data_IF_089765980923
#
_entry.id   IF_089765980923
#
_cell.length_a   1.000
_cell.length_b   1.000
_cell.length_c   1.000
_cell.angle_alpha   90.00
_cell.angle_beta   90.00
_cell.angle_gamma   90.00
#
_symmetry.space_group_name_H-M   'P 1'
#
loop_
_entity.id
_entity.type
_entity.pdbx_description
1 polymer ?
#
# COMPACT_ATOMS: atom_id res chain seq x y z
N UNK A 1 13.92 11.73 18.64
CA UNK A 1 12.74 11.47 17.48
C UNK A 1 12.00 10.78 17.91
N UNK A 2 10.52 11.49 18.10
CA UNK A 2 9.56 11.01 18.07
C UNK A 2 9.04 9.98 17.29
N UNK A 3 7.94 9.02 16.94
CA UNK A 3 7.11 8.40 16.67
C UNK A 3 6.87 8.68 15.40
N UNK A 4 6.56 10.14 15.12
CA UNK A 4 5.81 11.19 13.85
C UNK A 4 7.03 10.92 13.19
N UNK A 5 8.01 11.82 13.88
CA UNK A 5 9.54 11.91 12.61
C UNK A 5 9.50 10.89 12.39
N UNK A 6 10.14 9.78 12.81
CA UNK A 6 10.53 8.72 12.37
C UNK A 6 9.10 8.16 11.36
N UNK A 7 7.89 8.20 10.83
CA UNK A 7 6.90 8.40 10.10
C UNK A 7 7.20 8.98 9.25
N UNK A 8 7.14 10.48 9.66
CA UNK A 8 7.04 11.29 8.11
C UNK A 8 8.71 11.52 7.31
N UNK A 9 10.14 10.93 8.01
CA UNK A 9 11.23 10.43 7.30
C UNK A 9 10.58 9.06 6.48
N UNK A 10 10.27 7.92 6.81
CA UNK A 10 10.16 6.73 5.60
C UNK A 10 8.86 7.27 4.93
N UNK A 11 7.59 8.34 5.14
CA UNK A 11 7.12 8.52 4.15
C UNK A 11 7.64 9.40 3.18
N UNK A 12 8.90 10.46 3.43
CA UNK A 12 9.40 11.41 2.65
C UNK A 12 10.28 10.45 1.83
N UNK A 13 10.85 9.33 2.55
CA UNK A 13 12.01 8.23 1.53
C UNK A 13 11.09 7.66 0.45
N UNK A 14 9.84 7.17 0.69
CA UNK A 14 8.90 6.61 -0.01
C UNK A 14 8.39 7.14 -1.35
N UNK A 15 8.18 8.44 -1.18
CA UNK A 15 7.82 9.78 -2.14
C UNK A 15 8.63 10.01 -3.41
N UNK A 16 10.05 9.60 -3.01
CA UNK A 16 11.44 9.45 -3.75
C UNK A 16 11.25 7.76 -4.65
N UNK A 17 10.78 7.34 -4.88
CA UNK A 17 11.04 5.82 -4.96
C UNK A 17 9.27 5.70 -5.82
N UNK A 18 8.42 6.10 -4.98
CA UNK A 18 6.88 5.64 -5.35
C UNK A 18 5.90 6.94 -5.59
N UNK A 19 5.11 6.64 -6.42
CA UNK A 19 3.72 7.32 -6.91
C UNK A 19 2.26 7.28 -5.78
N UNK A 20 1.95 8.84 -5.91
CA UNK A 20 1.04 8.25 -4.82
C UNK A 20 -0.22 8.62 -5.80
N UNK A 21 -0.94 7.10 -4.99
CA UNK A 21 -2.39 6.88 -5.84
C UNK A 21 -3.40 7.35 -4.90
N UNK A 22 -4.36 8.27 -5.41
CA UNK A 22 -5.52 8.86 -4.46
C UNK A 22 -6.55 8.13 -5.43
N UNK A 23 -7.31 7.40 -4.40
CA UNK A 23 -8.32 6.35 -4.66
C UNK A 23 -9.47 6.39 -3.70
N UNK A 24 -10.77 6.58 -3.70
CA UNK A 24 -11.82 5.91 -2.97
C UNK A 24 -12.57 4.59 -3.65
N UNK A 25 -12.12 4.01 -1.92
CA UNK A 25 -12.89 2.40 -2.16
C UNK A 25 -14.14 2.24 -1.48
N UNK A 26 -14.87 1.29 -1.63
CA UNK A 26 -16.00 1.20 -1.13
C UNK A 26 -15.96 0.56 0.27
N UNK A 27 -16.68 0.98 1.58
CA UNK A 27 -16.32 0.68 2.52
C UNK A 27 -16.08 -0.44 3.37
N UNK A 28 -16.70 -1.30 2.79
CA UNK A 28 -16.40 -2.56 3.25
C UNK A 28 -15.06 -3.27 2.78
N UNK A 29 -14.67 -2.93 1.69
CA UNK A 29 -13.55 -3.60 0.82
C UNK A 29 -12.25 -3.12 1.65
N UNK A 30 -12.31 -1.82 2.12
CA UNK A 30 -11.77 -1.31 2.93
C UNK A 30 -11.44 -1.90 4.53
N UNK A 31 -12.65 -2.22 5.08
CA UNK A 31 -12.52 -3.02 6.29
C UNK A 31 -11.96 -4.07 6.35
N UNK A 32 -12.30 -4.89 5.24
CA UNK A 32 -11.68 -6.41 4.92
C UNK A 32 -10.42 -6.03 4.81
N UNK A 33 -9.71 -5.05 3.72
CA UNK A 33 -8.47 -4.88 3.54
C UNK A 33 -7.75 -4.49 4.38
N UNK A 34 -7.88 -3.58 5.76
CA UNK A 34 -6.95 -3.27 7.13
C UNK A 34 -7.15 -4.33 7.82
N UNK A 35 -7.91 -5.14 8.06
CA UNK A 35 -8.16 -6.65 8.94
C UNK A 35 -7.00 -7.83 8.18
N UNK A 36 -7.16 -8.25 6.81
CA UNK A 36 -6.17 -8.53 6.31
C UNK A 36 -4.68 -8.31 6.74
N UNK A 37 -4.56 -6.83 6.34
CA UNK A 37 -3.04 -6.08 6.90
C UNK A 37 -2.44 -6.49 8.01
N UNK A 38 -3.20 -6.42 8.93
CA UNK A 38 -3.47 -6.04 10.49
C UNK A 38 -3.15 -7.80 10.67
N UNK A 39 -3.77 -8.64 9.82
CA UNK A 39 -3.05 -10.32 9.89
C UNK A 39 -2.04 -10.60 9.79
N UNK A 40 -1.57 -10.35 8.43
CA UNK A 40 -0.58 -10.51 7.64
C UNK A 40 0.49 -9.78 8.11
N UNK A 41 0.91 -8.25 8.70
CA UNK A 41 1.49 -7.39 9.56
C UNK A 41 2.28 -6.65 8.07
N UNK A 42 1.56 -6.54 7.45
CA UNK A 42 1.71 -5.63 6.04
C UNK A 42 0.79 -4.45 6.39
N UNK A 43 1.78 -3.21 5.16
CA UNK A 43 0.87 -2.04 5.28
C UNK A 43 -0.07 -2.00 4.02
N UNK A 44 -1.04 -1.05 3.98
CA UNK A 44 -2.12 -0.93 3.11
C UNK A 44 -1.35 -0.68 1.81
N UNK A 45 -0.13 -0.38 1.55
CA UNK A 45 0.49 0.54 0.52
C UNK A 45 0.96 -0.68 0.24
N UNK A 46 1.77 -1.81 0.43
CA UNK A 46 1.95 -2.93 0.08
C UNK A 46 1.08 -4.09 -0.25
N UNK A 47 -0.28 -3.97 0.24
CA UNK A 47 -1.14 -4.55 -0.33
C UNK A 47 -1.56 -4.09 -1.15
N UNK A 48 -1.51 -2.81 -1.82
CA UNK A 48 -2.26 -2.65 -2.79
C UNK A 48 -1.09 -2.61 -4.35
N UNK A 49 0.63 -2.50 -3.60
CA UNK A 49 1.75 -3.12 -4.37
C UNK A 49 1.35 -4.16 -5.07
N UNK A 50 0.82 -5.49 -3.78
CA UNK A 50 1.15 -6.49 -4.67
C UNK A 50 -0.06 -6.89 -5.27
N UNK A 51 -1.53 -6.08 -4.83
CA UNK A 51 -2.95 -6.27 -6.06
C UNK A 51 -2.27 -5.91 -7.33
N UNK A 52 -1.72 -4.51 -6.97
CA UNK A 52 -1.45 -4.04 -8.92
C UNK A 52 -0.12 -5.13 -9.04
N UNK A 53 0.67 -5.63 -8.94
CA UNK A 53 1.51 -6.47 -9.33
C UNK A 53 1.23 -7.92 -10.03
N UNK A 54 0.31 -8.44 -9.09
CA UNK A 54 -0.39 -9.55 -9.37
C UNK A 54 -1.55 -9.34 -10.82
N UNK A 55 -2.31 -8.21 -10.40
CA UNK A 55 -2.82 -7.49 -11.74
C UNK A 55 -2.23 -7.82 -13.62
N UNK A 56 -1.35 -6.85 -12.89
CA UNK A 56 -0.29 -6.45 -14.50
C UNK A 56 0.48 -7.93 -14.71
N UNK A 57 0.97 -8.46 -13.87
CA UNK A 57 1.19 -9.84 -14.13
C UNK A 57 0.42 -10.93 -15.09
N UNK A 58 -0.81 -10.63 -14.60
CA UNK A 58 -1.97 -11.38 -14.73
C UNK A 58 -2.43 -10.85 -16.23
N UNK A 59 -2.28 -9.79 -17.03
CA UNK A 59 -2.24 -9.17 -17.85
C UNK A 59 -1.02 -9.04 -18.89
N UNK A 60 -0.35 -10.06 -18.23
CA UNK A 60 1.19 -9.62 -19.28
C UNK A 60 2.02 -8.61 -19.00
N UNK A 61 1.56 -7.26 -18.75
CA UNK A 61 2.27 -6.18 -18.48
C UNK A 61 3.59 -6.00 -17.68
N UNK A 62 3.58 -6.90 -16.78
CA UNK A 62 4.83 -7.28 -16.27
C UNK A 62 5.52 -8.60 -16.07
N UNK A 63 7.03 -8.70 -16.34
CA UNK A 63 7.38 -9.93 -16.89
C UNK A 63 8.26 -10.72 -15.43
#
# INVERSE_FOLDING_TARGET
MSASEKQMAAVARKRISHKEIKVFVRNPLKDIMIELCSREGITQAQFVEKLLENELKAQGLLK
#
